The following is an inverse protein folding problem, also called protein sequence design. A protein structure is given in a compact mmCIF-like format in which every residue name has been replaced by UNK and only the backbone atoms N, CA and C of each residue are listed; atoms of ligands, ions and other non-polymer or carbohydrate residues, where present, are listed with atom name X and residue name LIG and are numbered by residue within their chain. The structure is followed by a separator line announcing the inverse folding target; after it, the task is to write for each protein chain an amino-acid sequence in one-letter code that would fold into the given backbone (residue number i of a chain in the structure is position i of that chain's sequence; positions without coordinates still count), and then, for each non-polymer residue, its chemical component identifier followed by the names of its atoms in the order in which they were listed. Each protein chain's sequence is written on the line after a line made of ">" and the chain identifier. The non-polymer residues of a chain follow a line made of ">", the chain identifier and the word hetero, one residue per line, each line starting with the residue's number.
data_IF_198724805937
#
_entry.id   IF_198724805937
#
_cell.length_a   1.000
_cell.length_b   1.000
_cell.length_c   1.000
_cell.angle_alpha   90.00
_cell.angle_beta   90.00
_cell.angle_gamma   90.00
#
_symmetry.space_group_name_H-M   'P 1'
#
loop_
_entity.id
_entity.type
_entity.pdbx_description
1 polymer ?
#
# COMPACT_ATOMS: atom_id res chain seq x y z
N UNK A 1 21.04 -27.76 4.62
CA UNK A 1 20.89 -26.62 5.91
C UNK A 1 20.61 -25.02 4.56
N UNK A 2 19.85 -24.26 4.23
CA UNK A 2 19.60 -23.60 3.37
C UNK A 2 19.43 -22.54 4.03
N UNK A 3 20.56 -21.16 4.53
CA UNK A 3 20.31 -20.19 5.04
C UNK A 3 19.84 -19.28 3.79
N UNK A 4 17.94 -19.10 4.18
CA UNK A 4 17.61 -18.42 3.51
C UNK A 4 16.74 -17.02 3.71
N UNK A 5 17.21 -16.76 4.71
CA UNK A 5 16.73 -15.15 5.15
C UNK A 5 17.96 -14.67 6.03
N UNK A 6 19.36 -13.83 5.04
CA UNK A 6 19.84 -13.19 5.69
C UNK A 6 19.36 -11.63 5.41
N UNK A 7 19.32 -10.72 5.87
CA UNK A 7 18.93 -9.40 5.90
C UNK A 7 19.72 -9.01 4.86
N UNK A 8 19.22 -8.80 3.68
CA UNK A 8 19.65 -8.44 2.22
C UNK A 8 20.40 -6.48 2.93
N UNK A 9 20.04 -5.74 3.95
CA UNK A 9 20.35 -4.53 4.31
C UNK A 9 21.23 -4.63 5.40
N UNK A 10 22.19 -3.79 5.76
CA UNK A 10 23.66 -4.00 6.50
C UNK A 10 22.46 -2.82 7.51
N UNK A 11 22.82 -3.22 8.68
CA UNK A 11 22.57 -2.62 9.74
C UNK A 11 22.49 -1.19 9.98
N UNK A 12 21.64 -0.90 10.23
CA UNK A 12 21.13 0.84 10.06
C UNK A 12 21.52 0.96 11.80
N UNK A 13 22.74 1.88 11.86
CA UNK A 13 22.94 2.71 13.42
C UNK A 13 22.38 3.83 12.91
N UNK A 14 21.43 3.93 13.79
CA UNK A 14 20.51 5.51 14.67
C UNK A 14 21.19 6.14 15.69
N UNK A 15 21.15 7.50 15.21
CA UNK A 15 21.46 8.46 16.70
C UNK A 15 20.09 8.51 16.79
N UNK A 16 20.27 8.89 18.90
CA UNK A 16 18.82 9.10 19.47
C UNK A 16 18.02 10.07 18.95
N UNK A 17 18.51 11.12 18.08
CA UNK A 17 17.91 11.94 17.46
C UNK A 17 16.89 11.48 16.57
N UNK A 18 17.45 10.84 15.69
CA UNK A 18 17.16 10.12 14.37
C UNK A 18 15.94 9.19 14.78
N UNK A 19 16.26 8.25 16.21
CA UNK A 19 15.06 7.24 16.22
C UNK A 19 14.00 7.78 16.97
N UNK A 20 14.23 8.80 17.93
CA UNK A 20 13.09 9.78 18.30
C UNK A 20 11.93 10.57 17.21
N UNK A 21 13.01 10.95 16.12
CA UNK A 21 12.31 11.44 14.62
C UNK A 21 11.14 10.29 13.93
N UNK A 22 12.04 9.15 14.06
CA UNK A 22 11.44 8.06 13.36
C UNK A 22 10.50 7.20 14.10
N UNK A 23 10.33 7.30 15.51
CA UNK A 23 9.40 6.74 16.59
C UNK A 23 8.09 8.09 16.37
N UNK A 24 8.50 9.30 16.28
CA UNK A 24 7.14 9.92 16.17
C UNK A 24 6.59 10.05 14.81
N UNK A 25 6.97 9.74 13.69
CA UNK A 25 6.68 9.28 12.30
C UNK A 25 5.79 8.30 12.35
N UNK A 26 6.38 7.34 12.62
CA UNK A 26 5.79 5.82 12.93
C UNK A 26 4.43 6.17 14.08
N UNK A 27 4.54 7.04 15.16
CA UNK A 27 3.40 7.02 15.72
C UNK A 27 2.26 8.31 15.12
N UNK A 28 2.84 8.93 14.37
CA UNK A 28 1.86 10.12 13.52
C UNK A 28 0.98 9.12 12.25
N UNK A 29 1.32 8.33 11.41
CA UNK A 29 0.99 7.33 10.32
C UNK A 29 -0.02 6.50 11.26
N UNK A 30 0.06 5.85 12.12
CA UNK A 30 -0.31 4.58 12.74
C UNK A 30 -1.31 5.37 13.59
N UNK A 31 -1.39 6.46 14.43
CA UNK A 31 -2.78 7.08 14.88
C UNK A 31 -3.60 7.88 13.41
N UNK A 32 -2.91 8.33 12.52
CA UNK A 32 -3.92 8.97 11.65
C UNK A 32 -4.65 7.61 10.58
N UNK A 33 -3.81 6.64 10.56
CA UNK A 33 -4.32 5.04 9.83
C UNK A 33 -5.45 4.65 10.75
N UNK A 34 -5.56 4.68 11.87
CA UNK A 34 -6.75 4.08 12.71
C UNK A 34 -7.43 4.82 12.63
N UNK A 35 -7.60 6.29 12.71
CA UNK A 35 -8.47 7.53 12.63
C UNK A 35 -9.40 6.91 11.12
N UNK A 36 -8.52 6.63 10.51
CA UNK A 36 -9.38 6.61 8.83
C UNK A 36 -10.13 4.98 8.67
N UNK A 37 -9.65 4.43 9.41
CA UNK A 37 -9.67 3.03 9.68
C UNK A 37 -11.28 3.20 10.61
N UNK A 38 -11.02 3.75 11.78
CA UNK A 38 -12.48 3.92 12.62
C UNK A 38 -13.69 4.71 11.71
N UNK A 39 -13.54 5.82 11.28
CA UNK A 39 -14.20 6.52 10.30
C UNK A 39 -14.89 5.63 9.24
N UNK A 40 -14.28 4.97 8.33
CA UNK A 40 -14.54 3.64 7.84
C UNK A 40 -15.13 2.62 8.03
N UNK A 41 -15.03 2.75 9.50
CA UNK A 41 -15.82 1.52 10.16
C UNK A 41 -17.27 1.75 10.52
N UNK A 42 -17.24 3.00 11.12
CA UNK A 42 -18.21 3.60 11.88
C UNK A 42 -19.51 4.66 10.89
N UNK A 43 -18.58 5.32 10.02
CA UNK A 43 -19.79 6.61 9.54
C UNK A 43 -19.70 5.91 7.97
N UNK A 44 -18.86 5.18 7.26
CA UNK A 44 -19.15 4.84 5.94
C UNK A 44 -19.48 3.37 6.12
N UNK A 45 -19.76 2.69 6.97
CA UNK A 45 -20.33 1.20 7.16
C UNK A 45 -19.57 0.18 6.85
N UNK A 46 -18.20 0.48 6.37
CA UNK A 46 -17.60 -0.20 5.78
C UNK A 46 -17.67 -0.60 4.15
N UNK A 47 -18.23 0.72 3.74
CA UNK A 47 -18.00 0.75 2.29
C UNK A 47 -17.41 1.75 1.63
N UNK A 48 -16.41 1.58 0.89
CA UNK A 48 -15.13 2.42 0.30
C UNK A 48 -16.06 3.43 -0.93
N UNK A 49 -16.40 4.42 -1.10
CA UNK A 49 -16.56 5.44 -1.67
C UNK A 49 -16.33 4.62 -3.43
N UNK A 50 -17.30 4.46 -4.17
CA UNK A 50 -17.01 3.78 -5.53
C UNK A 50 -16.44 4.72 -6.64
N UNK A 51 -16.68 6.15 -6.57
CA UNK A 51 -16.00 7.54 -7.27
C UNK A 51 -14.54 7.19 -6.91
N UNK A 52 -13.70 7.00 -5.80
CA UNK A 52 -12.42 7.30 -5.86
C UNK A 52 -11.95 6.04 -6.03
N UNK A 53 -12.70 4.75 -5.41
CA UNK A 53 -12.09 3.60 -5.57
C UNK A 53 -12.60 2.40 -6.69
N UNK A 54 -11.48 1.58 -7.09
CA UNK A 54 -12.16 0.75 -7.70
C UNK A 54 -11.76 -0.69 -7.47
N UNK A 55 -13.15 -1.57 -7.39
CA UNK A 55 -12.70 -2.88 -7.30
C UNK A 55 -11.44 -3.49 -8.29
N UNK A 56 -10.26 -4.65 -7.60
CA UNK A 56 -9.43 -5.27 -8.19
C UNK A 56 -9.82 -6.63 -8.31
N UNK A 57 -10.02 -7.04 -6.90
CA UNK A 57 -9.89 -8.85 -7.11
C UNK A 57 -10.94 -8.89 -5.59
N UNK A 58 -10.94 -10.04 -5.63
CA UNK A 58 -11.90 -10.42 -4.04
C UNK A 58 -11.72 -12.08 -3.74
N UNK A 59 -10.73 -12.27 -2.46
CA UNK A 59 -10.58 -13.36 -2.34
C UNK A 59 -11.06 -14.01 -1.16
N UNK A 60 -12.16 -14.97 -0.94
CA UNK A 60 -12.92 -15.22 0.07
C UNK A 60 -13.57 -13.89 0.90
N UNK A 61 -13.57 -13.28 2.00
CA UNK A 61 -14.50 -12.44 2.68
C UNK A 61 -13.33 -11.15 2.46
N UNK A 62 -12.27 -11.20 1.47
CA UNK A 62 -11.52 -9.99 1.53
C UNK A 62 -11.59 -9.42 -0.02
N UNK A 63 -11.77 -8.21 0.14
CA UNK A 63 -12.00 -7.53 -1.03
C UNK A 63 -10.40 -6.45 -1.24
N UNK A 64 -10.20 -6.26 -2.22
CA UNK A 64 -9.09 -5.01 -2.80
C UNK A 64 -9.41 -4.01 -4.03
N UNK A 65 -9.37 -3.04 -3.72
CA UNK A 65 -9.77 -2.00 -3.71
C UNK A 65 -8.49 -1.36 -4.15
N UNK A 66 -8.66 -0.47 -5.59
CA UNK A 66 -7.14 1.06 -5.91
C UNK A 66 -7.84 2.16 -6.27
N UNK A 67 -7.39 3.11 -5.87
CA UNK A 67 -7.60 4.52 -5.82
C UNK A 67 -7.45 4.34 -7.58
N UNK A 68 -8.52 5.12 -7.86
CA UNK A 68 -8.59 5.69 -9.19
C UNK A 68 -7.75 7.12 -9.10
N UNK A 69 -6.85 7.28 -9.92
CA UNK A 69 -6.14 8.29 -10.05
C UNK A 69 -7.24 9.51 -10.67
N UNK A 70 -7.50 10.63 -10.47
CA UNK A 70 -8.43 11.83 -10.39
C UNK A 70 -7.89 11.89 -11.58
N UNK A 71 -8.97 12.04 -12.70
CA UNK A 71 -8.83 12.79 -13.84
C UNK A 71 -8.31 14.22 -13.81
N UNK A 72 -7.64 14.55 -13.51
CA UNK A 72 -6.69 15.81 -13.75
C UNK A 72 -6.73 15.56 -15.58
N UNK A 73 -7.43 16.37 -16.11
CA UNK A 73 -7.74 16.55 -17.54
C UNK A 73 -6.41 16.68 -18.18
N UNK A 74 -5.05 15.68 -18.31
CA UNK A 74 -3.94 15.97 -19.05
C UNK A 74 -4.11 16.21 -20.58
N UNK A 75 -4.38 17.10 -20.79
CA UNK A 75 -4.48 17.14 -22.77
C UNK A 75 -3.07 17.72 -22.86
N UNK A 76 -2.20 16.49 -22.12
CA UNK A 76 -0.64 16.96 -22.80
C UNK A 76 -0.53 15.78 -23.37
N UNK A 77 -0.66 14.83 -24.36
CA UNK A 77 0.22 14.03 -24.82
C UNK A 77 1.62 14.16 -24.44
N UNK A 78 2.31 13.44 -24.16
CA UNK A 78 3.71 12.77 -23.61
C UNK A 78 3.86 11.37 -23.33
N UNK A 79 3.66 10.74 -24.41
CA UNK A 79 4.96 10.25 -25.20
C UNK A 79 5.56 9.19 -24.18
N UNK A 80 5.23 7.97 -23.76
CA UNK A 80 5.38 6.96 -23.25
C UNK A 80 6.62 6.52 -22.89
N UNK A 81 7.19 6.33 -21.15
CA UNK A 81 8.44 5.98 -20.92
C UNK A 81 7.81 4.59 -19.36
N UNK A 82 8.26 3.44 -19.76
CA UNK A 82 7.98 2.05 -19.18
C UNK A 82 8.34 2.35 -17.54
N UNK A 83 7.53 2.26 -16.32
CA UNK A 83 8.00 1.90 -14.97
C UNK A 83 8.09 0.88 -14.56
N UNK A 84 8.78 0.06 -14.99
CA UNK A 84 8.51 -1.55 -14.62
C UNK A 84 8.00 -2.09 -13.17
N UNK A 85 6.43 -1.99 -12.91
CA UNK A 85 5.93 -2.89 -11.82
C UNK A 85 6.66 -3.73 -11.64
N UNK A 86 7.41 -4.40 -11.06
CA UNK A 86 7.84 -5.67 -10.13
C UNK A 86 6.68 -6.60 -9.97
N UNK A 87 6.34 -6.63 -11.28
CA UNK A 87 5.13 -8.05 -10.28
C UNK A 87 5.84 -9.47 -10.26
N UNK A 88 6.71 -9.67 -9.43
CA UNK A 88 6.89 -10.99 -8.70
C UNK A 88 6.25 -11.47 -7.40
N UNK A 89 5.07 -11.25 -8.17
CA UNK A 89 4.14 -12.63 -6.87
C UNK A 89 3.84 -13.45 -8.51
N UNK A 90 4.52 -14.84 -8.35
CA UNK A 90 4.47 -15.69 -8.92
C UNK A 90 3.43 -16.47 -8.50
N UNK A 91 1.88 -16.24 -9.31
CA UNK A 91 0.62 -16.59 -9.44
C UNK A 91 0.50 -18.33 -9.46
N UNK A 92 0.86 -19.13 -8.37
CA UNK A 92 0.65 -20.23 -8.19
C UNK A 92 -0.54 -20.20 -8.50
N UNK A 93 -0.88 -20.97 -10.11
CA UNK A 93 -2.12 -21.87 -10.96
C UNK A 93 -1.86 -23.16 -9.99
N UNK A 94 -3.31 -23.12 -8.85
CA UNK A 94 -3.65 -24.15 -8.79
C UNK A 94 -5.27 -24.68 -9.24
N UNK A 95 -4.56 -25.14 -10.48
CA UNK A 95 -5.53 -25.69 -11.26
C UNK A 95 -5.56 -27.59 -10.58
N UNK A 96 -6.73 -28.05 -10.31
CA UNK A 96 -7.51 -29.14 -10.06
C UNK A 96 -6.95 -29.83 -9.09
#
# INVERSE_FOLDING_TARGET
>A
MTKRFANPFTPLDLNGTAADELERLARMFVQDHISLYEQFLHEENSRVDPQRWKFVSEQGACQAYSERRGSIDDSSSSSGDDMPIHADTPRRDLRR
#
